data_IF_371432664935
#
_entry.id   IF_371432664935
#
_cell.length_a   1.000
_cell.length_b   1.000
_cell.length_c   1.000
_cell.angle_alpha   90.00
_cell.angle_beta   90.00
_cell.angle_gamma   90.00
#
_symmetry.space_group_name_H-M   'P 1'
#
loop_
_entity.id
_entity.type
_entity.pdbx_description
1 polymer ?
#
# COMPACT_ATOMS: atom_id res chain seq x y z
N UNK A 1 -26.56 -13.09 -13.34
CA UNK A 1 -26.30 -12.14 -13.67
C UNK A 1 -26.03 -12.03 -15.52
N UNK A 2 -27.19 -11.40 -16.58
CA UNK A 2 -26.76 -11.39 -17.60
C UNK A 2 -27.31 -10.45 -18.76
N UNK A 3 -26.86 -9.30 -17.45
CA UNK A 3 -27.22 -8.16 -18.48
C UNK A 3 -25.90 -6.54 -18.22
N UNK A 4 -25.22 -7.08 -18.06
CA UNK A 4 -24.08 -6.49 -17.75
C UNK A 4 -23.13 -6.71 -19.00
N UNK A 5 -22.51 -5.81 -19.98
CA UNK A 5 -21.75 -5.37 -21.06
C UNK A 5 -20.85 -5.59 -20.82
N UNK A 6 -20.01 -6.30 -20.32
CA UNK A 6 -18.50 -6.70 -19.70
C UNK A 6 -17.97 -7.13 -21.12
N UNK A 7 -18.91 -8.00 -21.73
CA UNK A 7 -18.31 -8.83 -22.50
C UNK A 7 -17.81 -7.84 -23.81
N UNK A 8 -18.51 -6.73 -23.90
CA UNK A 8 -18.35 -5.79 -25.17
C UNK A 8 -16.98 -4.72 -24.85
N UNK A 9 -16.93 -4.86 -23.06
CA UNK A 9 -15.85 -4.16 -22.83
C UNK A 9 -14.27 -4.61 -22.50
N UNK A 10 -14.38 -5.87 -23.09
CA UNK A 10 -12.93 -6.36 -22.70
C UNK A 10 -12.10 -5.52 -23.92
N UNK A 11 -12.23 -5.28 -24.87
CA UNK A 11 -11.46 -4.86 -25.76
C UNK A 11 -10.85 -3.43 -25.39
N UNK A 12 -11.47 -2.83 -24.48
CA UNK A 12 -11.29 -1.33 -23.59
C UNK A 12 -10.59 -1.98 -22.21
N UNK A 13 -10.68 -3.01 -21.79
CA UNK A 13 -9.93 -3.60 -20.95
C UNK A 13 -8.24 -4.23 -20.92
N UNK A 14 -8.16 -4.47 -22.61
CA UNK A 14 -6.76 -5.14 -23.07
C UNK A 14 -6.02 -3.98 -22.97
N UNK A 15 -5.89 -2.90 -22.95
CA UNK A 15 -4.89 -1.79 -23.37
C UNK A 15 -4.66 -1.46 -21.41
N UNK A 16 -5.37 -1.95 -20.57
CA UNK A 16 -5.16 -1.78 -19.05
C UNK A 16 -4.28 -2.38 -18.95
N UNK A 17 -2.88 -1.38 -17.80
CA UNK A 17 -1.74 -2.13 -17.88
C UNK A 17 -1.73 -1.92 -16.56
N UNK A 18 -2.01 -3.11 -15.26
CA UNK A 18 -1.99 -2.84 -14.17
C UNK A 18 -0.89 -1.69 -13.71
N UNK A 19 -1.11 -0.72 -12.60
CA UNK A 19 -0.10 -0.18 -11.94
C UNK A 19 -0.17 -0.89 -10.49
N UNK A 20 0.59 -1.69 -9.88
CA UNK A 20 0.72 -2.13 -8.39
C UNK A 20 1.20 -1.48 -7.72
N UNK A 21 2.34 -0.12 -7.97
CA UNK A 21 2.38 0.91 -6.91
C UNK A 21 2.01 1.73 -7.29
N UNK A 22 0.51 2.62 -7.18
CA UNK A 22 -0.23 3.32 -7.23
C UNK A 22 0.69 4.32 -6.35
N UNK A 23 0.76 5.54 -6.74
CA UNK A 23 0.95 6.92 -5.65
C UNK A 23 -0.24 7.28 -4.31
N UNK A 24 -1.55 6.94 -5.19
CA UNK A 24 -2.60 6.90 -4.00
C UNK A 24 -3.83 6.33 -4.63
N UNK A 25 -4.70 5.65 -3.52
CA UNK A 25 -5.59 4.78 -3.44
C UNK A 25 -6.34 5.15 -2.22
N UNK A 26 -7.63 4.60 -2.28
CA UNK A 26 -8.50 4.39 -1.18
C UNK A 26 -8.97 2.69 -1.66
N UNK A 27 -9.29 2.44 0.15
CA UNK A 27 -8.92 0.81 0.24
C UNK A 27 -10.30 0.69 1.52
N UNK A 28 -11.28 0.01 1.43
CA UNK A 28 -12.05 -0.04 1.76
C UNK A 28 -11.96 -2.06 1.93
N UNK A 29 -11.65 -2.64 3.34
CA UNK A 29 -10.93 -3.87 3.57
C UNK A 29 -13.13 -4.53 3.51
N UNK A 30 -13.59 -5.44 2.79
CA UNK A 30 -15.10 -6.03 2.92
C UNK A 30 -14.94 -7.31 3.83
N UNK A 31 -13.67 -7.89 4.50
CA UNK A 31 -13.42 -8.72 5.24
C UNK A 31 -12.11 -8.98 5.70
N UNK A 32 -11.92 -10.22 6.18
CA UNK A 32 -10.68 -10.60 7.01
C UNK A 32 -9.65 -11.46 5.73
N UNK A 33 -10.17 -11.79 4.61
CA UNK A 33 -8.77 -12.21 3.77
C UNK A 33 -8.06 -11.76 3.54
N UNK A 34 -8.75 -10.67 2.70
CA UNK A 34 -7.42 -9.90 1.81
C UNK A 34 -6.69 -8.81 2.93
N UNK A 35 -5.67 -8.95 3.18
CA UNK A 35 -4.50 -8.01 4.07
C UNK A 35 -3.90 -7.02 3.91
N UNK A 36 -4.12 -7.19 2.57
CA UNK A 36 -2.74 -6.45 1.57
C UNK A 36 -3.76 -5.97 0.52
N UNK A 37 -3.14 -4.33 0.44
CA UNK A 37 -3.33 -3.70 -0.55
C UNK A 37 -2.23 -2.60 -1.43
N UNK A 38 -2.13 -2.96 -2.19
CA UNK A 38 -0.73 -2.13 -3.32
C UNK A 38 0.72 -2.09 -2.15
N UNK A 39 0.83 -0.93 -0.97
CA UNK A 39 1.83 -1.08 -0.60
C UNK A 39 1.90 -0.59 0.94
N UNK A 40 0.37 -1.16 1.35
CA UNK A 40 -0.46 -1.24 2.61
C UNK A 40 -0.67 -2.88 3.10
N UNK A 41 -0.51 -2.81 4.22
CA UNK A 41 -0.87 -4.31 4.98
C UNK A 41 -1.73 -3.81 6.53
N UNK A 42 -3.28 -4.46 6.62
CA UNK A 42 -3.56 -4.32 7.66
C UNK A 42 -4.02 -5.85 8.04
N UNK A 43 -3.16 -5.87 9.48
CA UNK A 43 -3.27 -6.91 10.04
C UNK A 43 -4.47 -8.31 10.25
N UNK A 44 -5.21 -7.09 10.60
CA UNK A 44 -6.94 -7.33 11.10
C UNK A 44 -7.64 -6.87 10.42
N UNK A 45 -7.56 -7.05 9.12
CA UNK A 45 -8.99 -6.35 8.50
C UNK A 45 -10.05 -6.66 8.34
N UNK A 46 -11.42 -5.63 8.87
CA UNK A 46 -12.34 -5.94 8.83
C UNK A 46 -13.31 -4.88 8.44
N UNK A 47 -14.31 -5.46 8.39
CA UNK A 47 -15.37 -4.20 7.85
C UNK A 47 -15.98 -3.02 8.57
N UNK A 48 -15.71 -1.65 7.71
CA UNK A 48 -16.23 -0.46 8.21
C UNK A 48 -14.42 0.10 8.30
N UNK A 49 -13.65 -0.31 8.26
CA UNK A 49 -12.56 0.42 8.13
C UNK A 49 -11.91 0.85 7.20
N UNK A 50 -11.56 1.75 6.74
CA UNK A 50 -11.11 2.92 5.29
C UNK A 50 -10.00 3.43 5.51
N UNK A 51 -8.76 3.68 4.91
CA UNK A 51 -7.88 3.94 4.35
C UNK A 51 -7.48 4.60 3.13
N UNK A 52 -7.08 5.67 3.14
CA UNK A 52 -6.86 6.97 2.37
C UNK A 52 -5.50 7.31 2.15
N UNK A 53 -4.91 7.06 1.00
CA UNK A 53 -3.32 6.50 1.07
C UNK A 53 -2.75 6.92 -0.16
N UNK A 54 -1.54 8.40 0.51
CA UNK A 54 -0.78 9.02 -1.05
C UNK A 54 0.60 8.52 -0.46
N UNK A 55 1.41 9.31 -1.73
CA UNK A 55 2.57 9.34 -1.30
C UNK A 55 3.46 10.00 -2.21
N UNK A 56 4.30 11.15 -1.84
CA UNK A 56 4.35 12.35 -2.35
C UNK A 56 5.65 13.00 -2.23
N UNK A 57 6.93 13.60 -3.10
CA UNK A 57 7.66 13.75 -2.88
C UNK A 57 8.51 13.38 -0.65
N UNK A 58 8.53 11.72 -1.07
CA UNK A 58 8.90 11.23 0.20
C UNK A 58 7.87 11.11 1.48
N UNK A 59 6.67 11.88 1.34
CA UNK A 59 5.94 12.02 2.13
C UNK A 59 4.56 10.85 2.16
N UNK A 60 4.67 10.17 2.69
CA UNK A 60 3.36 9.48 2.81
C UNK A 60 2.08 9.93 3.96
N UNK A 61 1.12 9.89 3.41
CA UNK A 61 -0.32 11.14 4.36
C UNK A 61 -0.73 9.24 4.15
N UNK A 62 -1.78 9.26 5.29
CA UNK A 62 -2.42 7.75 5.52
C UNK A 62 -4.02 9.09 6.37
N UNK A 63 -5.14 8.64 5.79
CA UNK A 63 -6.30 9.00 6.62
C UNK A 63 -6.95 7.89 6.82
N UNK A 64 -7.31 7.58 8.14
CA UNK A 64 -7.76 5.95 8.39
C UNK A 64 -8.98 6.26 9.63
N UNK A 65 -9.87 5.03 9.14
CA UNK A 65 -10.95 5.26 10.07
C UNK A 65 -11.24 3.90 10.41
N UNK A 66 -11.20 3.26 12.06
CA UNK A 66 -10.85 1.96 12.89
C UNK A 66 -9.82 0.91 12.24
N UNK A 67 -8.65 1.72 11.75
CA UNK A 67 -7.86 0.78 12.03
C UNK A 67 -6.59 1.06 12.76
N UNK A 68 -6.56 -0.49 14.04
CA UNK A 68 -5.33 -0.13 14.50
C UNK A 68 -4.19 -0.33 14.84
N UNK A 69 -3.89 -1.05 13.39
CA UNK A 69 -2.54 -1.51 13.02
C UNK A 69 -2.24 -1.51 11.91
N UNK A 70 -1.30 -1.13 11.31
CA UNK A 70 -0.85 -1.04 9.48
C UNK A 70 0.58 -1.33 9.48
N UNK A 71 0.81 -2.28 8.31
CA UNK A 71 2.41 -2.06 7.82
C UNK A 71 2.76 -1.43 6.12
N UNK A 72 3.64 -0.60 6.73
CA UNK A 72 4.06 -0.26 5.52
C UNK A 72 5.11 -0.69 4.58
N UNK A 73 4.84 -1.03 3.19
CA UNK A 73 5.83 -1.09 2.00
C UNK A 73 6.71 -0.13 1.74
N UNK A 74 7.56 0.09 1.24
CA UNK A 74 8.20 1.37 0.75
C UNK A 74 9.74 0.65 -0.33
N UNK A 75 9.70 1.16 -1.08
CA UNK A 75 11.09 1.14 -2.25
C UNK A 75 10.76 2.02 -3.33
N UNK A 76 12.43 2.46 -3.62
CA UNK A 76 12.63 3.59 -4.76
C UNK A 76 11.20 3.99 -5.80
N UNK A 77 10.54 3.05 -5.91
CA UNK A 77 9.37 3.65 -6.66
C UNK A 77 8.31 4.91 -6.18
N UNK A 78 8.27 4.49 -4.51
CA UNK A 78 7.93 5.63 -4.06
C UNK A 78 8.76 6.69 -3.38
N UNK A 79 9.76 6.71 -3.10
CA UNK A 79 10.86 6.77 -2.28
C UNK A 79 11.82 7.34 -2.49
N UNK A 80 12.67 8.39 -1.94
CA UNK A 80 14.08 8.44 -2.77
C UNK A 80 15.07 8.22 -1.20
N UNK A 81 15.48 7.20 -0.79
CA UNK A 81 16.21 6.71 0.50
C UNK A 81 17.52 7.68 0.56
N UNK A 82 17.67 8.55 0.04
CA UNK A 82 18.69 9.63 0.19
C UNK A 82 18.38 11.01 0.54
N UNK A 83 16.79 11.00 0.74
CA UNK A 83 15.99 11.93 1.81
C UNK A 83 15.34 11.36 2.87
N UNK A 84 15.07 12.00 3.89
CA UNK A 84 14.25 11.69 4.95
C UNK A 84 12.66 10.92 4.39
N UNK A 85 12.32 10.18 4.98
CA UNK A 85 10.90 9.76 4.69
C UNK A 85 10.03 10.28 5.91
N UNK A 86 9.16 10.96 5.58
CA UNK A 86 8.19 11.37 6.54
C UNK A 86 6.64 10.51 6.15
N UNK A 87 6.42 10.15 7.36
CA UNK A 87 4.97 9.58 7.48
C UNK A 87 4.21 9.96 7.78
N UNK A 88 2.88 10.57 7.78
CA UNK A 88 1.43 11.28 8.64
C UNK A 88 0.24 10.66 8.70
N UNK A 89 -0.32 10.18 9.79
CA UNK A 89 -1.42 9.45 9.91
C UNK A 89 -2.25 10.59 10.00
N UNK A 90 -3.34 10.51 9.88
CA UNK A 90 -4.30 11.46 10.64
C UNK A 90 -4.17 13.03 10.77
N UNK A 91 -3.06 13.48 9.85
CA UNK A 91 -2.44 14.76 10.23
C UNK A 91 -1.05 14.47 11.04
N UNK A 92 -0.81 13.53 11.91
CA UNK A 92 0.00 13.58 12.53
C UNK A 92 1.11 13.12 12.32
N UNK A 93 2.67 13.40 12.44
CA UNK A 93 3.63 12.85 12.33
C UNK A 93 3.80 11.71 12.69
N UNK A 94 4.18 10.62 12.37
CA UNK A 94 4.78 9.39 13.11
C UNK A 94 5.76 8.87 12.65
N UNK A 95 6.66 9.14 12.03
CA UNK A 95 7.87 8.96 11.29
C UNK A 95 8.15 10.05 10.37
N UNK A 96 9.78 10.52 10.80
CA UNK A 96 10.09 11.29 9.96
C UNK A 96 12.19 11.08 10.18
N UNK A 97 12.69 10.08 9.39
CA UNK A 97 13.97 9.45 9.62
C UNK A 97 14.22 8.77 7.94
N UNK A 98 15.59 8.92 8.20
CA UNK A 98 15.89 8.56 6.78
C UNK A 98 15.61 6.19 7.38
N UNK A 99 15.60 6.02 5.61
CA UNK A 99 14.96 4.45 6.03
C UNK A 99 16.21 3.68 5.09
N UNK A 100 16.69 2.78 5.33
CA UNK A 100 17.77 2.12 5.06
C UNK A 100 17.30 0.59 4.11
N UNK A 101 16.98 0.37 2.88
CA UNK A 101 16.21 -0.76 2.23
C UNK A 101 16.96 -1.98 2.37
N UNK A 102 16.52 -3.13 2.49
CA UNK A 102 17.29 -4.48 2.97
C UNK A 102 16.93 -5.54 1.67
N UNK A 103 18.01 -5.85 1.48
CA UNK A 103 18.04 -7.37 0.54
C UNK A 103 17.15 -8.15 1.36
N UNK A 104 17.33 -8.46 2.74
CA UNK A 104 16.43 -9.71 3.20
C UNK A 104 15.15 -9.42 3.45
N UNK A 105 14.78 -8.03 3.50
CA UNK A 105 13.41 -7.40 3.39
C UNK A 105 12.64 -7.69 1.95
N UNK A 106 13.42 -7.17 1.07
CA UNK A 106 13.12 -7.48 -0.52
C UNK A 106 13.14 -9.18 -0.75
N UNK A 107 13.48 -9.93 -0.78
CA UNK A 107 13.59 -11.40 -0.80
C UNK A 107 12.25 -12.26 -0.20
N UNK A 108 12.14 -11.33 1.27
CA UNK A 108 10.92 -11.79 1.67
C UNK A 108 9.57 -11.16 1.78
N UNK A 109 9.19 -10.23 1.42
CA UNK A 109 8.34 -9.54 0.66
C UNK A 109 8.18 -10.23 -0.88
N UNK A 110 8.98 -10.39 -1.45
CA UNK A 110 8.92 -11.45 -2.53
C UNK A 110 7.79 -12.65 -2.44
N UNK A 111 8.69 -13.50 -1.43
CA UNK A 111 8.18 -14.57 -1.12
C UNK A 111 6.82 -14.65 -0.60
N UNK A 112 6.57 -13.85 0.80
CA UNK A 112 5.28 -13.43 1.00
C UNK A 112 3.99 -12.92 0.18
N UNK A 113 4.42 -12.83 -1.48
CA UNK A 113 3.62 -11.97 -2.71
C UNK A 113 3.41 -12.46 -3.98
N UNK A 114 4.67 -13.92 -3.98
CA UNK A 114 4.89 -14.28 -5.05
C UNK A 114 4.85 -13.42 -6.33
N UNK A 115 4.64 -11.95 -6.36
CA UNK A 115 4.49 -11.27 -7.45
C UNK A 115 5.71 -10.43 -6.88
N UNK A 116 7.05 -10.13 -8.31
CA UNK A 116 8.05 -9.49 -7.88
C UNK A 116 7.71 -7.55 -8.31
N UNK A 117 6.61 -7.56 -8.56
CA UNK A 117 5.95 -5.89 -8.90
C UNK A 117 5.79 -5.56 -7.46
N UNK A 118 5.51 -6.45 -6.37
CA UNK A 118 4.88 -5.98 -5.22
C UNK A 118 5.90 -6.88 -4.09
N UNK A 119 7.53 -6.49 -4.53
CA UNK A 119 8.70 -7.29 -3.57
C UNK A 119 8.70 -5.29 -3.29
N UNK A 120 9.28 -5.60 -2.25
CA UNK A 120 9.49 -4.05 -1.61
C UNK A 120 10.86 -4.42 -0.55
N UNK A 121 11.44 -2.97 -0.69
CA UNK A 121 13.17 -3.36 0.25
C UNK A 121 12.87 -2.44 1.51
N UNK A 122 11.70 -1.90 2.30
CA UNK A 122 11.32 -1.66 3.44
C UNK A 122 9.96 -1.96 3.72
N UNK A 123 9.76 -2.87 5.03
CA UNK A 123 8.80 -3.22 5.47
C UNK A 123 8.81 -2.86 7.08
N UNK A 124 8.01 -2.32 7.79
CA UNK A 124 7.38 -1.77 8.94
C UNK A 124 6.43 -1.62 9.20
N UNK A 125 6.34 -2.05 10.61
CA UNK A 125 5.02 -1.29 11.51
C UNK A 125 4.87 0.29 11.45
N UNK A 126 3.55 0.61 11.74
CA UNK A 126 2.95 2.40 11.44
C UNK A 126 2.50 1.85 13.39
N UNK A 127 3.11 2.69 14.34
CA UNK A 127 2.25 2.60 15.74
C UNK A 127 1.34 3.86 15.60
N UNK A 128 -0.02 3.36 15.54
CA UNK A 128 -1.16 3.99 14.91
C UNK A 128 -1.58 4.70 16.95
N UNK A 129 -1.60 6.05 17.51
CA UNK A 129 -1.90 6.59 18.30
C UNK A 129 -2.92 7.18 18.68
#
# INVERSE_FOLDING_TARGET
>A
HVGLPDRDRIAHMYSAIRNPVPMSFVWEPTDSVIRRFAWLEIPMPAKKQLVEASCEKNEVRLKITKVESLNLYLDERLVDFGKPVVVRVNGSQVVNRMLTPSLLTLCRTLEERGDHKLAFSVKGPLHLK
#
